data_IF_197308750369
#
_entry.id   IF_197308750369
#
_cell.length_a   1.000
_cell.length_b   1.000
_cell.length_c   1.000
_cell.angle_alpha   90.00
_cell.angle_beta   90.00
_cell.angle_gamma   90.00
#
_symmetry.space_group_name_H-M   'P 1'
#
loop_
_entity.id
_entity.type
_entity.pdbx_description
1 polymer ?
#
# COMPACT_ATOMS: atom_id res chain seq x y z
N UNK A 1 9.14 24.85 -26.44
CA UNK A 1 10.05 24.69 -24.90
C UNK A 1 10.38 25.90 -24.94
N UNK A 2 9.17 27.06 -24.30
CA UNK A 2 9.24 28.62 -24.35
C UNK A 2 10.15 28.33 -23.17
N UNK A 3 11.23 29.84 -22.73
CA UNK A 3 11.99 29.29 -22.02
C UNK A 3 11.71 29.31 -20.39
N UNK A 4 11.97 28.56 -19.62
CA UNK A 4 11.79 28.26 -18.19
C UNK A 4 11.15 27.39 -17.75
N UNK A 5 9.93 27.11 -18.84
CA UNK A 5 8.63 25.80 -18.03
C UNK A 5 9.28 24.38 -18.87
N UNK A 6 9.02 23.45 -17.33
CA UNK A 6 8.92 22.34 -17.98
C UNK A 6 7.42 21.45 -17.50
N UNK A 7 6.67 21.18 -18.63
CA UNK A 7 5.65 20.40 -18.25
C UNK A 7 5.68 18.98 -18.55
N UNK A 8 5.27 18.23 -17.56
CA UNK A 8 5.13 16.93 -17.50
C UNK A 8 3.90 16.42 -17.26
N UNK A 9 3.57 15.70 -18.20
CA UNK A 9 2.15 15.05 -18.89
C UNK A 9 2.26 13.74 -18.19
N UNK A 10 1.20 13.53 -17.77
CA UNK A 10 0.61 11.73 -17.51
C UNK A 10 -1.03 11.30 -17.53
N UNK A 11 -1.28 10.37 -17.84
CA UNK A 11 -2.26 10.10 -18.20
C UNK A 11 -2.69 8.31 -17.77
N UNK A 12 -4.08 8.01 -17.37
CA UNK A 12 -3.58 6.54 -17.10
C UNK A 12 -4.71 6.03 -17.03
N UNK A 13 -5.16 4.95 -16.33
CA UNK A 13 -6.59 3.99 -16.03
C UNK A 13 -6.22 3.30 -14.44
N UNK A 14 -6.90 3.43 -13.30
CA UNK A 14 -6.96 2.93 -12.05
C UNK A 14 -8.20 2.06 -11.76
N UNK A 15 -7.99 1.22 -10.86
CA UNK A 15 -9.08 0.58 -10.22
C UNK A 15 -9.46 -0.24 -11.08
N UNK A 16 -8.34 -1.26 -12.01
CA UNK A 16 -8.30 -2.54 -12.99
C UNK A 16 -8.87 -3.60 -12.18
N UNK A 17 -9.82 -4.35 -11.68
CA UNK A 17 -9.29 -5.01 -10.87
C UNK A 17 -9.18 -6.76 -11.72
N UNK A 18 -7.99 -7.28 -11.16
CA UNK A 18 -7.82 -8.74 -12.18
C UNK A 18 -7.24 -9.79 -11.07
N UNK A 19 -7.85 -11.09 -11.37
CA UNK A 19 -7.45 -11.99 -10.70
C UNK A 19 -6.60 -13.38 -11.37
N UNK A 20 -5.69 -14.28 -10.98
CA UNK A 20 -5.19 -15.30 -11.66
C UNK A 20 -5.04 -16.57 -10.78
N UNK A 21 -5.72 -17.30 -11.10
CA UNK A 21 -5.09 -19.14 -10.76
C UNK A 21 -4.25 -19.23 -11.72
N UNK A 22 -3.00 -20.02 -10.51
CA UNK A 22 -1.94 -21.00 -11.51
C UNK A 22 -2.22 -22.44 -10.81
N UNK A 23 -2.25 -23.50 -11.56
CA UNK A 23 -2.77 -24.54 -11.24
C UNK A 23 -1.44 -25.48 -11.55
N UNK A 24 -1.05 -25.99 -10.50
CA UNK A 24 0.05 -27.40 -10.19
C UNK A 24 -0.80 -28.55 -10.85
N UNK A 25 -0.12 -29.39 -11.39
CA UNK A 25 -0.44 -30.94 -11.72
C UNK A 25 -0.26 -31.62 -10.66
N UNK A 26 -1.05 -32.79 -9.96
CA UNK A 26 -1.39 -32.85 -8.81
C UNK A 26 -2.33 -34.73 -9.17
N UNK A 27 -1.84 -35.25 -8.44
CA UNK A 27 -2.59 -37.23 -8.30
C UNK A 27 -4.02 -35.98 -8.13
N UNK A 28 -4.51 -37.97 -8.08
CA UNK A 28 -6.88 -38.01 -8.24
C UNK A 28 -7.10 -36.84 -7.69
N UNK A 29 -6.99 -35.95 -6.62
CA UNK A 29 -7.49 -34.68 -6.57
C UNK A 29 -7.18 -33.31 -6.46
N UNK A 30 -6.65 -33.15 -7.94
CA UNK A 30 -6.37 -31.93 -8.64
C UNK A 30 -4.93 -31.00 -7.74
N UNK A 31 -4.08 -31.08 -8.52
CA UNK A 31 -2.82 -30.35 -7.67
C UNK A 31 -3.40 -29.04 -6.83
N UNK A 32 -2.20 -28.53 -6.05
CA UNK A 32 -2.21 -27.03 -5.37
C UNK A 32 -2.26 -25.95 -6.34
N UNK A 33 -3.50 -24.97 -5.99
CA UNK A 33 -3.86 -23.85 -6.55
C UNK A 33 -3.29 -22.65 -5.99
N UNK A 34 -2.22 -21.97 -7.02
CA UNK A 34 -1.94 -20.24 -6.66
C UNK A 34 -3.07 -19.55 -6.72
N UNK A 35 -3.59 -18.33 -6.16
CA UNK A 35 -4.10 -17.73 -6.12
C UNK A 35 -3.64 -16.01 -5.75
N UNK A 36 -4.07 -14.70 -7.22
CA UNK A 36 -3.74 -13.79 -6.61
C UNK A 36 -4.87 -12.78 -7.17
N UNK A 37 -5.02 -11.74 -6.26
CA UNK A 37 -6.03 -10.79 -7.00
C UNK A 37 -5.46 -9.29 -6.73
N UNK A 38 -4.96 -8.67 -7.76
CA UNK A 38 -4.76 -7.08 -7.61
C UNK A 38 -5.83 -6.25 -8.18
N UNK A 39 -5.73 -4.99 -7.52
CA UNK A 39 -5.95 -3.58 -8.09
C UNK A 39 -5.29 -2.98 -8.58
N UNK A 40 -5.02 -3.08 -9.55
CA UNK A 40 -3.56 -2.81 -11.18
C UNK A 40 -4.43 -0.79 -11.44
N UNK A 41 -3.16 0.34 -11.23
CA UNK A 41 -3.25 1.44 -11.72
C UNK A 41 -2.08 1.90 -12.30
N UNK A 42 -2.51 2.43 -13.61
CA UNK A 42 -1.38 2.42 -14.54
C UNK A 42 -1.42 4.16 -14.86
N UNK A 43 -0.22 4.60 -15.10
CA UNK A 43 0.00 5.93 -15.57
C UNK A 43 1.06 6.13 -16.47
N UNK A 44 0.86 6.57 -17.54
CA UNK A 44 2.14 6.91 -18.57
C UNK A 44 2.62 7.94 -18.53
N UNK A 45 3.60 8.20 -18.74
CA UNK A 45 4.40 9.82 -18.90
C UNK A 45 4.66 9.76 -20.14
N UNK A 46 4.17 10.84 -21.13
CA UNK A 46 4.24 10.81 -22.42
C UNK A 46 4.74 12.06 -23.09
N UNK A 47 5.35 12.15 -24.38
CA UNK A 47 5.23 13.46 -25.33
C UNK A 47 4.39 13.13 -25.96
N UNK A 48 2.95 13.96 -25.22
CA UNK A 48 1.35 13.72 -25.91
C UNK A 48 0.77 15.36 -26.04
N UNK A 49 2.01 16.58 -25.72
CA UNK A 49 1.48 17.78 -25.44
C UNK A 49 0.58 18.22 -26.54
N UNK A 50 0.26 18.26 -27.83
CA UNK A 50 -0.65 18.19 -28.96
C UNK A 50 -1.82 17.70 -28.10
N UNK A 51 -2.14 16.88 -27.17
CA UNK A 51 -3.41 16.54 -26.99
C UNK A 51 -4.26 17.33 -26.17
N UNK A 52 -2.98 18.38 -25.52
CA UNK A 52 -3.77 19.10 -24.26
C UNK A 52 -4.00 20.55 -24.99
N UNK A 53 -3.09 20.92 -25.70
CA UNK A 53 -2.91 21.94 -26.35
C UNK A 53 -3.66 22.41 -27.95
N UNK A 54 -4.12 21.07 -28.56
CA UNK A 54 -4.80 21.31 -30.03
C UNK A 54 -5.74 20.14 -30.01
N UNK A 55 -5.91 19.23 -29.26
CA UNK A 55 -7.01 18.14 -29.01
C UNK A 55 -6.42 17.08 -29.99
N UNK A 56 -4.98 17.29 -30.37
CA UNK A 56 -4.52 16.24 -31.27
C UNK A 56 -4.52 14.47 -30.24
N UNK A 57 -4.86 13.61 -30.43
CA UNK A 57 -4.89 12.11 -29.94
C UNK A 57 -3.98 11.63 -30.27
N UNK A 58 -3.50 11.84 -31.11
CA UNK A 58 -2.66 10.94 -31.97
C UNK A 58 -1.26 10.01 -31.41
N UNK A 59 -1.20 10.43 -30.38
CA UNK A 59 -0.03 10.23 -29.46
C UNK A 59 -0.33 9.44 -28.14
N UNK A 60 -1.61 9.75 -27.83
CA UNK A 60 -2.50 9.03 -26.62
C UNK A 60 -2.38 7.47 -26.79
N UNK A 61 -2.06 6.80 -25.80
CA UNK A 61 -2.84 5.49 -25.85
C UNK A 61 -3.92 5.54 -24.54
N UNK A 62 -4.90 5.11 -25.69
CA UNK A 62 -6.17 5.37 -24.82
C UNK A 62 -5.99 4.12 -23.62
N UNK A 63 -6.97 4.46 -22.57
CA UNK A 63 -7.05 4.20 -21.09
C UNK A 63 -7.94 2.96 -21.12
N UNK A 64 -8.76 2.80 -22.14
CA UNK A 64 -8.99 0.97 -22.04
C UNK A 64 -8.18 0.45 -22.99
N UNK A 65 -7.36 0.59 -23.78
CA UNK A 65 -6.33 -0.17 -23.67
C UNK A 65 -5.46 -0.73 -22.95
N UNK A 66 -4.79 0.61 -22.06
CA UNK A 66 -4.38 -0.26 -20.73
C UNK A 66 -4.79 -0.93 -19.76
N UNK A 67 -6.71 -1.12 -19.40
CA UNK A 67 -7.10 -1.98 -19.32
C UNK A 67 -6.57 -3.35 -19.97
N UNK A 68 -7.19 -3.22 -20.91
CA UNK A 68 -6.78 -4.72 -21.67
C UNK A 68 -5.87 -5.07 -21.79
N UNK A 69 -4.58 -4.26 -21.93
CA UNK A 69 -3.29 -4.85 -21.37
C UNK A 69 -2.97 -5.76 -19.87
N UNK A 70 -3.45 -4.88 -19.27
CA UNK A 70 -3.53 -5.79 -17.85
C UNK A 70 -3.52 -7.01 -18.12
N UNK A 71 -4.90 -7.44 -18.78
CA UNK A 71 -6.03 -8.62 -18.49
C UNK A 71 -4.87 -9.83 -19.62
N UNK A 72 -4.42 -9.44 -21.10
CA UNK A 72 -3.29 -9.68 -21.61
C UNK A 72 -2.00 -10.14 -20.72
N UNK A 73 -1.58 -9.05 -20.46
CA UNK A 73 -0.20 -9.62 -19.65
C UNK A 73 -0.67 -10.58 -18.39
N UNK A 74 -1.48 -10.45 -17.79
CA UNK A 74 -1.86 -11.36 -16.74
C UNK A 74 -2.50 -12.82 -16.85
N UNK A 75 -2.98 -13.02 -18.56
CA UNK A 75 -3.04 -14.36 -18.78
C UNK A 75 -1.26 -14.71 -19.67
N UNK A 76 -0.95 -14.06 -20.45
CA UNK A 76 0.45 -14.61 -20.70
C UNK A 76 1.32 -15.23 -19.64
N UNK A 77 1.23 -14.49 -17.93
CA UNK A 77 1.83 -15.53 -17.05
C UNK A 77 1.43 -16.67 -16.90
N UNK A 78 2.35 -17.55 -17.64
CA UNK A 78 2.65 -18.58 -17.52
C UNK A 78 2.91 -19.47 -15.88
N UNK A 79 3.98 -18.66 -14.88
CA UNK A 79 4.65 -18.37 -13.79
C UNK A 79 4.09 -18.01 -12.99
N UNK A 80 4.13 -18.20 -11.63
CA UNK A 80 3.40 -17.60 -10.49
C UNK A 80 4.57 -16.52 -10.04
N UNK A 81 3.72 -15.56 -10.23
CA UNK A 81 4.53 -13.97 -10.27
C UNK A 81 3.97 -13.18 -9.17
N UNK A 82 4.91 -12.19 -7.96
CA UNK A 82 4.67 -11.32 -7.41
C UNK A 82 3.76 -9.83 -7.64
N UNK A 83 3.12 -9.52 -7.02
CA UNK A 83 2.74 -8.19 -7.62
C UNK A 83 4.38 -7.25 -8.36
N UNK A 84 5.09 -7.38 -7.19
CA UNK A 84 6.21 -5.98 -7.87
C UNK A 84 6.40 -6.69 -9.44
N UNK A 85 6.95 -7.95 -9.68
CA UNK A 85 7.23 -8.56 -11.07
C UNK A 85 6.16 -8.33 -12.02
N UNK A 86 4.75 -9.02 -11.34
CA UNK A 86 3.85 -8.43 -12.73
C UNK A 86 3.96 -6.57 -12.66
N UNK A 87 4.20 -5.81 -11.81
CA UNK A 87 4.30 -4.50 -11.93
C UNK A 87 5.72 -4.42 -12.98
N UNK A 88 5.97 -4.90 -13.03
CA UNK A 88 7.78 -4.68 -13.64
C UNK A 88 7.18 -5.11 -15.22
N UNK A 89 6.72 -6.42 -15.52
CA UNK A 89 6.03 -6.82 -17.12
C UNK A 89 5.02 -5.50 -17.14
N UNK A 90 4.08 -5.14 -16.68
CA UNK A 90 3.26 -4.20 -17.30
C UNK A 90 4.20 -2.80 -17.52
N UNK A 91 4.84 -2.56 -16.63
CA UNK A 91 6.08 -1.04 -16.87
C UNK A 91 7.00 -1.10 -18.37
N UNK A 92 7.26 -2.28 -18.31
CA UNK A 92 8.40 -2.47 -19.43
C UNK A 92 7.32 -3.10 -20.86
N UNK A 93 6.28 -3.13 -20.70
CA UNK A 93 5.45 -3.60 -22.07
C UNK A 93 5.32 -1.77 -22.31
N UNK A 94 4.55 -0.94 -21.50
CA UNK A 94 4.56 0.26 -22.08
C UNK A 94 5.76 0.92 -21.81
N UNK A 95 6.83 1.03 -21.94
CA UNK A 95 8.31 1.85 -21.92
C UNK A 95 8.66 1.17 -23.07
N UNK A 96 9.17 -0.08 -23.83
CA UNK A 96 9.22 -0.83 -24.59
C UNK A 96 8.21 -0.61 -26.23
N UNK A 97 7.07 -0.54 -25.89
CA UNK A 97 6.35 -0.69 -27.22
C UNK A 97 5.85 0.71 -27.75
N UNK A 98 5.33 1.55 -27.28
CA UNK A 98 4.89 3.04 -27.46
C UNK A 98 6.19 3.84 -26.97
N UNK A 99 6.34 4.52 -28.51
CA UNK A 99 7.69 5.00 -28.76
C UNK A 99 7.45 6.82 -28.13
N UNK A 100 6.50 7.10 -27.82
CA UNK A 100 5.92 8.37 -26.71
C UNK A 100 6.30 8.04 -25.82
N UNK A 101 6.09 6.89 -25.20
CA UNK A 101 5.80 6.96 -23.54
C UNK A 101 7.53 6.60 -23.19
N UNK A 102 8.08 8.05 -21.99
CA UNK A 102 8.94 8.02 -21.27
C UNK A 102 8.90 6.95 -20.54
N UNK A 103 8.37 7.11 -19.49
CA UNK A 103 7.95 6.71 -18.29
C UNK A 103 6.88 5.61 -18.13
N UNK A 104 6.64 4.98 -17.43
CA UNK A 104 5.12 3.99 -16.69
C UNK A 104 5.68 4.13 -15.24
N UNK A 105 4.61 4.55 -14.42
CA UNK A 105 4.36 3.83 -13.11
C UNK A 105 3.06 2.67 -12.69
N UNK A 106 3.31 2.07 -12.50
CA UNK A 106 2.28 1.35 -12.11
C UNK A 106 2.26 0.66 -10.68
N UNK A 107 0.84 0.87 -10.09
CA UNK A 107 0.96 1.09 -8.58
C UNK A 107 0.15 -0.73 -8.70
N UNK A 108 0.44 -1.30 -7.78
CA UNK A 108 -0.76 -2.80 -7.51
C UNK A 108 -0.69 -2.61 -5.87
N UNK A 109 -2.25 -2.59 -5.93
CA UNK A 109 -2.71 -3.18 -4.73
C UNK A 109 -3.12 -4.75 -4.70
N UNK A 110 -2.86 -5.95 -3.59
CA UNK A 110 -2.48 -6.85 -3.88
C UNK A 110 -3.98 -7.18 -2.48
N UNK A 111 -4.79 -8.03 -2.72
CA UNK A 111 -5.78 -8.07 -1.64
C UNK A 111 -5.44 -9.25 -1.18
N UNK A 112 -5.66 -9.80 0.36
CA UNK A 112 -4.84 -10.46 1.03
C UNK A 112 -5.32 -11.68 1.09
N UNK A 113 -5.37 -13.20 -0.12
CA UNK A 113 -6.08 -14.22 -0.29
C UNK A 113 -4.94 -14.95 0.91
N UNK A 114 -5.15 -15.38 1.97
CA UNK A 114 -4.91 -16.16 2.69
C UNK A 114 -4.88 -17.66 2.14
N UNK A 115 -3.85 -18.79 2.37
CA UNK A 115 -4.39 -20.39 2.41
C UNK A 115 -5.17 -20.43 3.47
N UNK A 116 -6.60 -20.90 4.01
CA UNK A 116 -6.96 -21.65 4.72
C UNK A 116 -6.24 -22.51 5.50
N UNK A 117 -6.02 -23.00 6.53
CA UNK A 117 -5.06 -24.12 7.44
C UNK A 117 -6.38 -24.87 8.24
N UNK A 118 -6.82 -25.84 7.85
CA UNK A 118 -7.55 -26.91 8.57
C UNK A 118 -6.92 -27.96 9.14
N UNK A 119 -7.26 -28.19 10.64
CA UNK A 119 -6.51 -28.69 11.50
C UNK A 119 -4.64 -28.84 11.30
N UNK A 120 -4.25 -28.05 10.96
CA UNK A 120 -2.76 -27.75 10.84
C UNK A 120 -2.08 -27.79 9.39
N UNK A 121 -3.18 -28.39 8.69
CA UNK A 121 -3.21 -28.90 7.23
C UNK A 121 -3.63 -27.44 6.06
N UNK A 122 -3.05 -26.67 5.02
CA UNK A 122 -3.07 -25.98 4.33
C UNK A 122 -4.24 -26.79 3.26
N UNK A 123 -5.37 -25.89 2.86
CA UNK A 123 -6.36 -26.33 2.18
C UNK A 123 -5.66 -26.11 0.62
N UNK A 124 -5.66 -27.45 0.02
CA UNK A 124 -5.39 -27.26 -1.92
C UNK A 124 -5.43 -26.11 -2.13
N UNK A 125 -7.04 -25.54 -2.25
CA UNK A 125 -7.39 -24.60 -3.35
C UNK A 125 -8.36 -23.35 -2.44
N UNK A 126 -8.04 -23.46 -0.93
CA UNK A 126 -9.42 -22.89 -0.45
C UNK A 126 -8.23 -21.47 0.26
N UNK A 127 -9.43 -20.53 0.26
CA UNK A 127 -8.44 -19.66 0.80
C UNK A 127 -9.73 -18.49 1.76
N UNK A 128 -9.12 -17.76 2.78
CA UNK A 128 -9.54 -16.38 3.43
C UNK A 128 -9.27 -14.93 3.55
N UNK A 129 -9.91 -14.40 3.84
CA UNK A 129 -9.15 -12.43 3.42
C UNK A 129 -8.57 -12.80 5.10
N UNK A 130 -6.95 -12.13 4.59
CA UNK A 130 -6.68 -11.45 5.72
C UNK A 130 -6.53 -10.44 6.01
N UNK A 131 -5.74 -9.78 6.93
CA UNK A 131 -6.00 -8.09 7.36
C UNK A 131 -5.56 -6.82 6.72
N UNK A 132 -4.11 -7.07 6.22
CA UNK A 132 -3.55 -6.28 5.36
C UNK A 132 -3.09 -6.51 4.49
N UNK A 133 -2.85 -5.51 2.87
CA UNK A 133 -2.96 -5.40 2.02
C UNK A 133 -1.26 -5.19 1.23
N UNK A 134 -1.10 -5.82 0.85
CA UNK A 134 0.28 -5.79 0.24
C UNK A 134 0.14 -4.42 -1.02
N UNK A 135 1.53 -3.81 -1.24
CA UNK A 135 1.26 -3.17 -2.14
C UNK A 135 2.94 -2.44 -3.01
N UNK A 136 2.15 -2.58 -4.24
CA UNK A 136 3.78 -2.30 -4.72
C UNK A 136 3.43 -1.23 -5.91
N UNK A 137 4.64 -0.11 -5.96
CA UNK A 137 4.64 0.86 -6.81
C UNK A 137 6.07 0.64 -7.76
N UNK A 138 5.72 0.99 -8.71
CA UNK A 138 6.90 0.50 -10.34
C UNK A 138 7.04 1.57 -11.01
N UNK A 139 7.80 2.64 -11.14
CA UNK A 139 8.55 3.24 -11.58
C UNK A 139 9.50 2.60 -12.83
N UNK A 140 8.79 2.53 -13.76
CA UNK A 140 10.24 2.48 -15.38
C UNK A 140 10.38 2.98 -16.18
N UNK A 141 11.26 4.37 -16.05
CA UNK A 141 11.61 4.88 -16.89
C UNK A 141 12.24 4.32 -18.63
N UNK A 142 12.19 4.95 -19.72
CA UNK A 142 12.39 4.65 -20.74
C UNK A 142 14.06 4.23 -21.28
N UNK A 143 14.90 4.99 -20.28
CA UNK A 143 16.34 4.49 -20.40
C UNK A 143 16.70 3.48 -19.62
N UNK A 144 15.65 2.97 -19.14
CA UNK A 144 16.25 1.62 -17.67
C UNK A 144 16.39 2.15 -16.50
N UNK A 145 15.95 2.66 -15.95
CA UNK A 145 16.27 3.21 -14.51
C UNK A 145 14.72 2.89 -13.73
N UNK A 146 14.88 2.33 -12.99
CA UNK A 146 14.06 0.89 -12.45
C UNK A 146 14.09 1.71 -10.99
N UNK A 147 12.99 2.13 -10.29
CA UNK A 147 12.38 2.34 -8.73
C UNK A 147 11.07 1.21 -8.79
N UNK A 148 11.58 0.60 -7.18
CA UNK A 148 10.61 -0.29 -6.86
C UNK A 148 10.29 0.01 -5.23
N UNK A 149 9.02 0.41 -4.97
CA UNK A 149 8.30 0.54 -3.56
C UNK A 149 7.70 -0.46 -3.66
N UNK A 150 7.67 -1.59 -2.25
CA UNK A 150 6.85 -2.18 -1.55
C UNK A 150 6.50 -1.57 -0.27
N UNK A 151 5.37 -2.07 -0.24
CA UNK A 151 4.33 -1.95 1.72
C UNK A 151 3.42 -2.74 1.95
N UNK A 152 3.53 -2.26 2.86
CA UNK A 152 2.42 -3.13 3.94
C UNK A 152 1.20 -1.69 4.44
N UNK A 153 -0.37 -1.73 3.78
CA UNK A 153 -1.16 -1.16 4.33
C UNK A 153 -2.46 -1.87 5.25
N UNK A 154 -3.11 -1.12 6.17
CA UNK A 154 -4.14 -1.45 6.64
C UNK A 154 -3.96 -2.63 8.14
N UNK A 155 -2.43 -2.94 8.54
CA UNK A 155 -2.10 -3.51 9.68
C UNK A 155 -2.39 -2.99 10.87
N UNK A 156 -4.31 -3.43 11.43
CA UNK A 156 -4.71 -2.35 12.39
C UNK A 156 -3.78 -3.68 13.39
N UNK A 157 -3.03 -3.12 14.56
CA UNK A 157 -1.81 -3.75 15.99
C UNK A 157 -3.10 -3.16 17.27
N UNK A 158 -2.92 -3.65 18.15
CA UNK A 158 -3.39 -3.23 19.21
C UNK A 158 -2.49 -3.86 20.78
N UNK A 159 -1.84 -2.62 21.57
CA UNK A 159 -1.52 -3.75 22.91
C UNK A 159 -2.45 -2.69 24.13
N UNK A 160 -2.62 -3.45 24.99
CA UNK A 160 -3.60 -3.05 26.03
C UNK A 160 -2.59 -2.55 27.77
N UNK A 161 -1.21 -2.55 27.14
CA UNK A 161 -0.36 -2.15 28.19
C UNK A 161 1.14 -1.77 27.90
N UNK A 162 1.88 -1.52 28.93
CA UNK A 162 3.69 -1.19 28.62
C UNK A 162 3.83 0.07 27.31
N UNK A 163 2.62 0.93 27.54
CA UNK A 163 2.87 2.18 26.45
C UNK A 163 2.23 4.07 27.51
N UNK A 164 3.39 4.50 28.08
CA UNK A 164 3.36 5.99 28.67
C UNK A 164 3.35 6.85 26.99
N UNK A 165 3.33 7.90 27.79
CA UNK A 165 3.44 9.40 26.84
C UNK A 165 3.59 10.46 28.33
N UNK A 166 5.10 11.02 28.62
CA UNK A 166 5.29 11.39 29.62
C UNK A 166 6.53 12.52 28.98
N UNK A 167 7.26 13.94 29.85
CA UNK A 167 8.35 14.58 29.53
C UNK A 167 7.74 15.51 27.84
N UNK A 168 6.01 15.55 27.38
CA UNK A 168 6.60 16.25 26.27
C UNK A 168 6.00 17.38 26.77
N UNK A 169 6.57 18.62 25.76
CA UNK A 169 6.95 20.09 25.54
C UNK A 169 5.12 20.53 26.05
N UNK A 170 5.36 21.60 27.49
CA UNK A 170 4.43 21.99 27.37
C UNK A 170 4.24 23.25 27.24
N UNK A 171 2.69 24.16 26.85
CA UNK A 171 2.74 25.22 26.64
C UNK A 171 1.16 25.44 27.16
N UNK A 172 1.05 26.99 26.75
CA UNK A 172 -0.68 27.34 27.50
C UNK A 172 -1.86 27.14 26.93
N UNK A 173 -1.48 26.08 25.95
CA UNK A 173 -2.22 25.08 25.38
C UNK A 173 -2.02 23.57 25.73
N UNK A 174 -1.46 23.35 26.54
CA UNK A 174 -1.25 21.76 27.02
C UNK A 174 -2.03 21.48 28.07
N UNK A 175 -3.24 20.80 28.21
CA UNK A 175 -4.49 20.24 28.72
C UNK A 175 -4.33 18.47 29.06
N UNK A 176 -3.45 18.09 27.77
CA UNK A 176 -3.30 16.30 27.95
C UNK A 176 -2.12 16.27 29.09
N UNK A 177 -2.96 15.37 29.95
CA UNK A 177 -2.19 14.93 31.21
C UNK A 177 -1.02 13.64 30.65
N UNK A 178 0.35 13.72 31.72
CA UNK A 178 1.16 12.59 31.20
C UNK A 178 0.23 11.37 31.78
N UNK A 179 1.28 10.02 31.31
CA UNK A 179 0.87 8.83 31.48
C UNK A 179 1.50 7.75 31.30
N UNK A 180 2.46 7.25 32.36
CA UNK A 180 3.10 5.99 32.19
C UNK A 180 2.43 4.91 31.66
N UNK A 181 0.93 4.80 31.31
CA UNK A 181 0.64 3.75 31.24
C UNK A 181 -0.89 3.76 30.37
N UNK A 182 -1.02 3.13 29.16
CA UNK A 182 -1.86 3.50 28.03
C UNK A 182 -2.22 2.70 26.97
N UNK A 183 -3.13 2.04 26.65
CA UNK A 183 -3.62 1.59 25.44
C UNK A 183 -2.43 2.32 24.08
N UNK A 184 -2.34 1.11 22.98
CA UNK A 184 -1.89 2.01 22.20
C UNK A 184 -2.29 1.15 20.58
N UNK A 185 -2.57 1.75 19.88
CA UNK A 185 -3.33 1.29 18.83
C UNK A 185 -3.40 1.73 17.65
N UNK A 186 -2.78 1.36 16.23
CA UNK A 186 -2.82 1.55 15.02
C UNK A 186 -3.12 1.18 13.82
N UNK A 187 -3.24 1.46 12.91
CA UNK A 187 -2.83 1.22 11.41
C UNK A 187 -1.43 1.33 10.73
N UNK A 188 -0.69 0.17 10.60
CA UNK A 188 0.29 0.56 10.48
C UNK A 188 0.46 -0.01 8.27
N UNK A 189 0.90 1.34 8.33
CA UNK A 189 1.42 1.98 7.04
C UNK A 189 2.75 1.65 6.69
N UNK A 190 3.49 0.95 5.98
CA UNK A 190 5.37 0.76 5.64
C UNK A 190 5.42 0.56 4.58
N UNK A 191 6.03 1.49 4.08
CA UNK A 191 6.66 1.38 2.69
C UNK A 191 8.46 1.47 2.87
N UNK A 192 8.71 0.42 1.64
CA UNK A 192 9.87 0.63 1.35
C UNK A 192 11.03 0.17 0.25
N UNK A 193 12.02 1.20 -0.58
CA UNK A 193 12.19 0.97 -1.42
C UNK A 193 13.13 0.26 -2.07
N UNK A 194 13.02 -0.61 -3.10
CA UNK A 194 14.48 -1.88 -3.05
C UNK A 194 15.37 -1.53 -3.73
N UNK A 195 16.64 -2.34 -3.89
CA UNK A 195 18.10 -2.24 -3.81
C UNK A 195 19.17 -1.39 -3.04
N UNK A 196 19.24 -2.24 -1.70
CA UNK A 196 19.79 -1.83 -0.77
C UNK A 196 19.07 -1.30 0.55
N UNK A 197 17.63 -1.19 0.52
CA UNK A 197 16.92 -0.31 0.78
C UNK A 197 17.24 1.20 1.65
N UNK A 198 17.27 2.01 0.52
CA UNK A 198 17.21 3.49 0.51
C UNK A 198 16.54 4.34 1.53
N UNK A 199 15.58 4.00 1.34
CA UNK A 199 14.34 4.39 2.56
C UNK A 199 13.34 3.27 3.15
N UNK A 200 13.14 3.69 4.12
CA UNK A 200 12.04 3.21 5.09
C UNK A 200 10.88 4.27 5.49
N UNK A 201 9.30 4.26 4.83
CA UNK A 201 8.49 5.17 5.54
C UNK A 201 8.35 4.52 6.20
N UNK A 202 7.31 5.20 7.29
CA UNK A 202 6.29 4.49 8.28
C UNK A 202 5.76 5.05 8.67
N UNK A 203 4.02 4.85 8.53
CA UNK A 203 2.98 5.98 8.92
C UNK A 203 2.10 5.12 9.88
N UNK A 204 2.25 5.78 11.16
CA UNK A 204 1.40 5.18 12.32
C UNK A 204 0.39 6.16 13.25
N UNK A 205 -1.07 6.17 12.85
CA UNK A 205 -1.75 7.01 13.31
C UNK A 205 -1.83 6.51 15.07
N UNK A 206 -2.52 7.03 16.18
CA UNK A 206 -2.22 6.64 17.25
C UNK A 206 -4.61 6.76 17.66
N UNK A 207 -4.50 5.75 17.35
CA UNK A 207 -6.14 5.10 17.84
C UNK A 207 -6.69 5.08 19.05
N UNK A 208 -6.98 6.53 19.14
CA UNK A 208 -7.24 6.72 21.07
C UNK A 208 -8.19 5.66 21.27
N UNK A 209 -8.23 5.22 22.50
CA UNK A 209 -8.59 4.48 23.91
C UNK A 209 -9.10 5.36 25.40
N UNK A 210 -9.69 5.82 24.79
CA UNK A 210 -10.12 7.01 26.39
C UNK A 210 -10.50 6.33 27.31
N UNK A 211 -10.26 6.30 28.69
CA UNK A 211 -10.75 5.94 29.72
C UNK A 211 -12.05 6.56 29.68
N UNK A 212 -13.27 5.89 29.95
CA UNK A 212 -14.44 5.76 30.23
C UNK A 212 -15.16 6.19 31.70
N UNK A 213 -14.93 7.62 32.22
CA UNK A 213 -15.03 8.35 33.25
C UNK A 213 -16.79 8.40 33.28
N UNK A 214 -17.11 7.39 33.79
CA UNK A 214 -18.41 7.78 34.60
C UNK A 214 -18.83 8.26 36.00
N UNK A 215 -18.30 9.06 36.52
CA UNK A 215 -18.78 9.76 37.75
C UNK A 215 -20.28 9.67 38.27
N UNK A 216 -20.42 8.86 39.98
CA UNK A 216 -21.66 8.78 40.36
C UNK A 216 -21.63 9.46 41.87
N UNK A 217 -22.75 9.73 42.45
CA UNK A 217 -22.72 10.13 43.48
C UNK A 217 -21.99 9.75 44.47
N UNK A 218 -22.13 8.13 44.05
CA UNK A 218 -21.64 7.24 45.22
C UNK A 218 -20.04 6.83 45.21
N UNK A 219 -19.37 7.03 43.56
CA UNK A 219 -17.62 7.20 43.39
C UNK A 219 -17.27 8.14 42.69
N UNK A 220 -16.79 9.17 43.41
CA UNK A 220 -16.23 10.57 42.51
C UNK A 220 -15.02 9.72 42.17
N UNK A 221 -13.95 8.71 42.00
CA UNK A 221 -12.56 8.56 41.85
C UNK A 221 -13.04 8.35 40.58
N UNK A 222 -12.92 8.49 38.96
CA UNK A 222 -13.48 8.10 37.85
C UNK A 222 -12.74 7.52 36.73
N UNK A 223 -11.09 7.62 37.09
CA UNK A 223 -10.23 6.67 35.87
C UNK A 223 -9.38 6.05 36.89
N UNK A 224 -9.03 4.51 36.78
CA UNK A 224 -8.15 4.11 36.90
C UNK A 224 -7.90 3.39 35.63
N UNK A 225 -6.71 3.23 35.33
CA UNK A 225 -5.69 2.12 34.14
C UNK A 225 -5.78 0.59 34.91
N UNK A 226 -6.77 0.26 35.39
CA UNK A 226 -6.97 -0.77 36.11
C UNK A 226 -8.39 -1.55 35.91
N UNK A 227 -8.79 -2.83 34.60
CA UNK A 227 -9.49 -2.98 34.18
C UNK A 227 -10.80 -2.71 34.01
N UNK A 228 -10.59 -1.04 33.36
CA UNK A 228 -11.42 -0.60 32.71
C UNK A 228 -12.21 -0.43 31.36
N UNK A 229 -13.21 -0.02 31.46
CA UNK A 229 -13.99 0.52 30.21
C UNK A 229 -13.29 1.79 29.33
N UNK A 230 -13.39 1.32 27.92
CA UNK A 230 -12.44 2.58 26.94
C UNK A 230 -14.16 2.67 25.90
N UNK A 231 -13.76 4.35 25.20
CA UNK A 231 -14.42 4.59 24.19
C UNK A 231 -13.08 4.74 23.54
N UNK A 232 -13.38 3.97 22.37
CA UNK A 232 -12.40 3.67 21.01
C UNK A 232 -13.06 4.86 20.36
N UNK A 233 -11.96 5.54 19.35
CA UNK A 233 -12.12 7.05 18.68
C UNK A 233 -11.09 6.60 17.43
N UNK A 234 -11.76 6.89 16.10
CA UNK A 234 -10.82 6.82 15.04
C UNK A 234 -10.42 8.31 14.66
N UNK A 235 -11.62 9.05 15.41
CA UNK A 235 -11.15 10.58 14.80
C UNK A 235 -11.72 11.61 16.35
N UNK A 236 -10.91 12.77 16.41
CA UNK A 236 -9.51 12.92 15.68
C UNK A 236 -8.53 11.69 16.46
N UNK A 237 -7.63 11.46 15.50
CA UNK A 237 -6.01 10.89 16.13
C UNK A 237 -4.48 11.46 15.77
N UNK A 238 -3.96 11.14 16.52
CA UNK A 238 -2.37 11.65 16.14
C UNK A 238 -1.57 11.09 15.09
N UNK A 239 -1.29 12.03 13.89
CA UNK A 239 -0.51 11.38 12.67
C UNK A 239 0.62 11.46 13.03
N UNK A 240 1.49 10.10 13.36
CA UNK A 240 2.95 9.95 13.10
C UNK A 240 3.45 9.16 12.12
N UNK A 241 4.51 10.04 11.66
CA UNK A 241 5.15 9.72 10.62
C UNK A 241 6.73 10.04 10.69
N UNK A 242 7.46 8.90 9.92
CA UNK A 242 8.49 8.74 9.63
C UNK A 242 9.81 8.63 8.56
N UNK A 243 10.42 8.85 7.80
CA UNK A 243 11.35 7.99 7.23
C UNK A 243 13.01 7.79 7.60
N UNK A 244 13.00 6.62 6.99
CA UNK A 244 15.07 6.22 7.79
C UNK A 244 15.66 6.24 6.30
N UNK A 245 16.38 6.79 6.13
CA UNK A 245 16.95 6.62 4.54
C UNK A 245 18.26 6.41 5.01
N UNK A 246 19.25 5.75 4.21
CA UNK A 246 20.64 5.95 4.23
C UNK A 246 21.34 6.94 3.30
N UNK A 247 22.60 7.32 3.82
CA UNK A 247 22.93 8.39 3.92
C UNK A 247 23.40 8.20 2.15
N UNK A 248 24.08 7.18 2.32
CA UNK A 248 24.79 6.60 1.17
C UNK A 248 24.12 5.65 0.63
N UNK A 249 22.96 5.57 0.09
CA UNK A 249 22.89 4.02 -0.81
C UNK A 249 24.12 3.42 -1.53
N UNK A 250 24.29 1.71 -1.29
CA UNK A 250 24.92 1.03 -2.33
C UNK A 250 24.48 1.45 -3.28
N UNK A 251 25.31 1.13 -4.25
CA UNK A 251 25.69 1.31 -6.03
C UNK A 251 25.88 -0.41 -6.44
#
# INVERSE_FOLDING_TARGET
MEEGLKLQQRHGKARVRVARVWREEGDDDGGTHHFAEWNVSISLLSDCLPAYIAGDNSDIVATDTMKNTVYAKAKECSKRLSAEDFAIELAKHFTSYYRQVTAAIIRIVEKPWERVNVNGQLHTHGFKLGSEKHTTEVLLDKSGGLQVTSGVEGLAVLKTTKSGFEGFIRDKYTILPETQERMLATEVTALWRFQDIESIHLKMPNLHFLPVNLSSKDNPAIVKFADDVYLPTDEPHGSIEATLSRIHSKI
#
